data_IF_692916336178
#
_entry.id   IF_692916336178
#
_cell.length_a   1.000
_cell.length_b   1.000
_cell.length_c   1.000
_cell.angle_alpha   90.00
_cell.angle_beta   90.00
_cell.angle_gamma   90.00
#
_symmetry.space_group_name_H-M   'P 1'
#
loop_
_entity.id
_entity.type
_entity.pdbx_description
1 polymer ?
#
# COMPACT_ATOMS: atom_id res chain seq x y z
N UNK A 1 -8.27 -7.77 16.17
CA UNK A 1 -8.43 -6.56 15.56
C UNK A 1 -8.12 -6.05 14.03
N UNK A 2 -9.72 -6.15 13.60
CA UNK A 2 -9.76 -6.51 12.41
C UNK A 2 -10.56 -5.12 11.82
N UNK A 3 -10.45 -4.15 12.63
CA UNK A 3 -11.16 -2.67 12.64
C UNK A 3 -9.97 -1.17 11.88
N UNK A 4 -8.89 -1.30 12.01
CA UNK A 4 -7.90 -0.68 11.89
C UNK A 4 -6.69 -0.75 10.51
N UNK A 5 -6.61 -2.22 10.08
CA UNK A 5 -5.23 -2.70 9.85
C UNK A 5 -5.99 -2.78 8.23
N UNK A 6 -7.79 -3.22 8.25
CA UNK A 6 -8.26 -2.68 6.63
C UNK A 6 -8.74 -1.59 6.85
N UNK A 7 -8.67 -0.38 6.97
CA UNK A 7 -9.07 1.08 7.17
C UNK A 7 -8.32 2.21 6.82
N UNK A 8 -7.14 1.51 7.20
CA UNK A 8 -6.13 3.08 6.65
C UNK A 8 -5.63 2.60 5.11
N UNK A 9 -5.27 1.60 4.92
CA UNK A 9 -4.89 1.60 3.36
C UNK A 9 -5.85 0.88 2.19
N UNK A 10 -6.49 -0.17 2.74
CA UNK A 10 -7.41 -0.72 1.62
C UNK A 10 -8.70 -0.17 1.04
N UNK A 11 -9.49 0.56 2.27
CA UNK A 11 -10.73 0.73 2.37
C UNK A 11 -10.57 2.46 1.65
N UNK A 12 -9.83 2.88 2.14
CA UNK A 12 -9.28 4.23 1.38
C UNK A 12 -8.48 4.36 -0.01
N UNK A 13 -7.54 3.31 -0.02
CA UNK A 13 -7.80 3.00 -1.70
C UNK A 13 -8.97 2.55 -2.72
N UNK A 14 -9.68 1.70 -1.61
CA UNK A 14 -11.23 1.40 -2.48
C UNK A 14 -11.87 2.63 -2.95
N UNK A 15 -12.19 3.81 -1.76
CA UNK A 15 -12.84 5.09 -1.91
C UNK A 15 -12.42 5.80 -2.82
N UNK A 16 -10.61 5.68 -3.39
CA UNK A 16 -9.96 6.63 -3.73
C UNK A 16 -10.19 6.34 -5.48
N UNK A 17 -10.28 4.75 -5.37
CA UNK A 17 -10.71 3.87 -7.12
C UNK A 17 -12.08 4.41 -7.19
N UNK A 18 -13.01 4.16 -6.05
CA UNK A 18 -14.32 4.54 -6.46
C UNK A 18 -14.66 6.14 -7.13
N UNK A 19 -14.12 6.80 -6.17
CA UNK A 19 -13.88 8.40 -6.49
C UNK A 19 -13.72 8.70 -8.17
N UNK A 20 -12.35 8.51 -8.62
CA UNK A 20 -11.65 8.10 -9.80
C UNK A 20 -12.25 7.38 -10.90
N UNK A 21 -13.24 6.07 -10.67
CA UNK A 21 -14.09 5.39 -11.47
C UNK A 21 -15.04 5.86 -12.21
N UNK A 22 -15.64 7.29 -11.08
CA UNK A 22 -16.77 8.02 -11.13
C UNK A 22 -16.34 9.05 -12.64
N UNK A 23 -15.08 9.74 -12.38
CA UNK A 23 -14.77 10.34 -13.84
C UNK A 23 -13.96 10.42 -14.48
N UNK A 24 -13.60 9.04 -14.35
CA UNK A 24 -12.68 8.38 -15.76
C UNK A 24 -12.55 7.18 -15.86
N UNK A 25 -13.78 6.67 -15.39
CA UNK A 25 -13.95 4.68 -15.59
C UNK A 25 -13.13 4.10 -14.76
N UNK A 26 -14.06 2.53 -14.71
CA UNK A 26 -13.06 1.63 -14.00
C UNK A 26 -11.72 1.16 -14.32
N UNK A 27 -10.96 1.20 -13.67
CA UNK A 27 -9.28 0.72 -14.21
C UNK A 27 -9.35 -0.50 -13.33
N UNK A 28 -8.96 -1.86 -13.46
CA UNK A 28 -8.74 -3.08 -12.25
C UNK A 28 -7.28 -2.99 -12.20
N UNK A 29 -6.18 -2.44 -13.51
CA UNK A 29 -5.31 -2.25 -13.04
C UNK A 29 -4.79 -1.78 -11.95
N UNK A 30 -4.80 -0.30 -11.57
CA UNK A 30 -4.65 0.18 -10.14
C UNK A 30 -5.26 -0.36 -8.94
N UNK A 31 -6.02 -1.48 -8.96
CA UNK A 31 -6.71 -2.36 -8.33
C UNK A 31 -5.74 -3.32 -7.98
N UNK A 32 -4.73 -3.65 -8.97
CA UNK A 32 -3.99 -4.71 -8.86
C UNK A 32 -2.75 -3.87 -8.21
N UNK A 33 -2.27 -2.68 -8.74
CA UNK A 33 -0.95 -2.45 -8.01
C UNK A 33 -0.92 -1.63 -6.77
N UNK A 34 -2.06 -1.11 -6.16
CA UNK A 34 -2.26 -0.85 -5.30
C UNK A 34 -1.75 -1.74 -3.81
N UNK A 35 -2.24 -2.85 -4.02
CA UNK A 35 -1.87 -3.74 -2.70
C UNK A 35 -0.56 -4.15 -3.06
N UNK A 36 0.39 -4.50 -4.34
CA UNK A 36 1.55 -4.93 -5.03
C UNK A 36 2.43 -3.93 -3.81
N UNK A 37 2.08 -2.70 -4.65
CA UNK A 37 3.32 -1.01 -3.68
C UNK A 37 2.68 -1.25 -1.88
N UNK A 38 1.91 -1.35 -1.39
CA UNK A 38 1.93 -1.48 -0.38
C UNK A 38 1.94 -2.30 0.52
N UNK A 39 1.96 -3.38 0.06
CA UNK A 39 2.82 -4.01 0.85
C UNK A 39 3.87 -4.94 0.35
N UNK A 40 4.51 -5.17 -0.74
CA UNK A 40 5.66 -5.93 -1.32
C UNK A 40 6.47 -4.56 -1.05
N UNK A 41 6.40 -3.63 -1.97
CA UNK A 41 7.59 -2.88 -1.85
C UNK A 41 7.94 -2.09 -0.84
N UNK A 42 6.86 -2.30 0.09
CA UNK A 42 7.22 -1.49 1.75
C UNK A 42 7.78 -2.16 2.34
N UNK A 43 8.10 -3.95 2.11
CA UNK A 43 8.76 -4.94 3.09
C UNK A 43 9.96 -4.64 2.39
N UNK A 44 10.48 -4.48 1.26
CA UNK A 44 11.56 -4.54 0.60
C UNK A 44 12.02 -3.49 1.39
N UNK A 45 11.70 -2.34 1.43
CA UNK A 45 12.37 -0.77 1.64
C UNK A 45 12.35 -0.93 3.62
N UNK A 46 11.47 -1.57 4.04
CA UNK A 46 11.85 -1.73 5.46
C UNK A 46 12.80 -2.35 6.00
N UNK A 47 12.97 -3.59 4.98
CA UNK A 47 13.97 -4.60 5.84
C UNK A 47 15.44 -4.27 4.96
N UNK A 48 15.34 -3.46 3.96
CA UNK A 48 16.50 -2.58 3.32
C UNK A 48 16.89 -2.08 4.66
N UNK A 49 16.42 -0.63 5.28
CA UNK A 49 16.15 0.25 5.83
C UNK A 49 16.79 -0.46 7.19
N UNK A 50 16.27 -1.27 7.81
CA UNK A 50 16.72 -2.41 9.51
C UNK A 50 17.77 -3.13 9.07
N UNK A 51 18.05 -3.37 8.08
CA UNK A 51 19.38 -3.92 7.92
C UNK A 51 20.49 -2.82 7.65
N UNK A 52 19.91 -1.79 6.97
CA UNK A 52 20.95 -0.92 7.68
C UNK A 52 21.39 0.14 8.14
N UNK A 53 20.21 0.07 9.24
CA UNK A 53 20.55 0.81 10.36
C UNK A 53 20.96 -0.54 11.28
N UNK A 54 20.83 -1.47 11.46
CA UNK A 54 22.00 -2.70 11.91
C UNK A 54 22.90 -2.38 11.56
N UNK A 55 23.33 -2.48 10.35
CA UNK A 55 24.92 -2.33 10.02
C UNK A 55 25.45 -1.02 10.23
N UNK A 56 24.95 0.12 10.60
CA UNK A 56 25.89 1.50 10.75
C UNK A 56 25.76 1.70 12.49
N UNK A 57 24.85 1.47 13.56
CA UNK A 57 24.53 1.28 14.08
C UNK A 57 24.66 0.60 15.12
N UNK A 58 25.17 -0.59 14.94
CA UNK A 58 25.07 -2.30 15.52
C UNK A 58 26.33 -2.57 15.80
#
# INVERSE_FOLDING_TARGET
GHCGFGMGATPNAIANMQAITGNYGPSPLAFFVLPLIGSLFIDFFNAGIITTFMNIFG
#
